data_IF_653609423824
#
_entry.id   IF_653609423824
#
_cell.length_a   1.000
_cell.length_b   1.000
_cell.length_c   1.000
_cell.angle_alpha   90.00
_cell.angle_beta   90.00
_cell.angle_gamma   90.00
#
_symmetry.space_group_name_H-M   'P 1'
#
loop_
_entity.id
_entity.type
_entity.pdbx_description
1 polymer ?
#
# COMPACT_ATOMS: atom_id res chain seq x y z
N UNK A 1 1.38 -20.44 -14.30
CA UNK A 1 0.54 -19.04 -13.96
C UNK A 1 -0.87 -19.73 -13.87
N UNK A 2 -1.94 -19.21 -12.80
CA UNK A 2 -2.82 -19.40 -12.41
C UNK A 2 -4.36 -19.07 -13.25
N UNK A 3 -4.84 -19.45 -13.74
CA UNK A 3 -5.93 -19.14 -14.81
C UNK A 3 -7.51 -18.58 -14.38
N UNK A 4 -8.03 -18.14 -15.08
CA UNK A 4 -9.67 -18.32 -14.86
C UNK A 4 -10.43 -19.54 -14.61
N UNK A 5 -10.20 -20.49 -15.38
CA UNK A 5 -10.57 -21.59 -15.88
C UNK A 5 -10.16 -22.37 -14.73
N UNK A 6 -8.79 -22.34 -13.64
CA UNK A 6 -8.47 -22.88 -12.85
C UNK A 6 -9.18 -22.81 -11.79
N UNK A 7 -10.29 -21.59 -11.48
CA UNK A 7 -11.05 -21.03 -10.32
C UNK A 7 -11.97 -22.39 -10.05
N UNK A 8 -12.18 -22.73 -11.24
CA UNK A 8 -13.48 -24.32 -10.92
C UNK A 8 -12.67 -25.34 -10.68
N UNK A 9 -11.43 -25.36 -10.27
CA UNK A 9 -10.90 -26.24 -9.65
C UNK A 9 -11.01 -26.40 -8.14
N UNK A 10 -11.31 -25.59 -7.32
CA UNK A 10 -11.22 -24.85 -6.43
C UNK A 10 -12.45 -25.42 -5.50
N UNK A 11 -12.35 -26.20 -4.43
CA UNK A 11 -13.07 -26.64 -3.29
C UNK A 11 -14.17 -25.90 -3.18
N UNK A 12 -13.74 -24.73 -2.40
CA UNK A 12 -14.71 -23.29 -2.25
C UNK A 12 -15.51 -22.70 -3.17
N UNK A 13 -15.16 -22.86 -4.64
CA UNK A 13 -15.89 -22.58 -6.01
C UNK A 13 -17.13 -23.94 -6.40
N UNK A 14 -17.14 -24.99 -5.41
CA UNK A 14 -17.80 -26.11 -5.98
C UNK A 14 -19.24 -25.48 -6.93
N UNK A 15 -19.72 -24.48 -5.76
CA UNK A 15 -21.09 -24.01 -6.04
C UNK A 15 -21.07 -22.60 -7.15
N UNK A 16 -19.90 -22.31 -7.15
CA UNK A 16 -19.91 -21.33 -8.45
C UNK A 16 -20.60 -22.12 -9.81
N UNK A 17 -20.93 -20.76 -10.47
CA UNK A 17 -21.26 -21.16 -11.58
C UNK A 17 -20.71 -19.56 -12.69
N UNK A 18 -20.07 -19.50 -13.84
CA UNK A 18 -19.73 -19.04 -15.18
C UNK A 18 -20.71 -18.47 -15.68
N UNK A 19 -21.29 -17.20 -15.81
CA UNK A 19 -22.13 -16.79 -16.27
C UNK A 19 -22.26 -16.14 -17.46
N UNK A 20 -21.23 -14.97 -18.25
CA UNK A 20 -20.17 -14.88 -18.92
C UNK A 20 -18.93 -14.61 -18.72
N UNK A 21 -18.70 -14.30 -20.45
CA UNK A 21 -16.79 -14.19 -20.39
C UNK A 21 -16.35 -15.58 -20.75
N UNK A 22 -16.97 -16.52 -21.42
CA UNK A 22 -15.86 -17.85 -21.51
C UNK A 22 -14.60 -17.69 -22.28
N UNK A 23 -14.87 -16.62 -23.54
CA UNK A 23 -13.78 -16.77 -24.84
C UNK A 23 -12.17 -16.68 -23.77
N UNK A 24 -12.70 -15.69 -22.44
CA UNK A 24 -11.55 -15.27 -20.95
C UNK A 24 -11.08 -15.80 -20.30
N UNK A 25 -11.70 -17.66 -20.49
CA UNK A 25 -10.61 -18.28 -19.72
C UNK A 25 -9.62 -18.42 -18.99
N UNK A 26 -9.24 -18.55 -19.66
CA UNK A 26 -7.25 -18.68 -20.46
C UNK A 26 -6.47 -17.68 -19.89
N UNK A 27 -7.35 -16.34 -19.52
CA UNK A 27 -6.87 -15.12 -18.55
C UNK A 27 -5.75 -15.54 -17.44
N UNK A 28 -4.69 -15.47 -16.96
CA UNK A 28 -4.17 -15.71 -16.05
C UNK A 28 -4.66 -14.55 -14.46
N UNK A 29 -4.91 -14.90 -13.73
CA UNK A 29 -4.70 -14.44 -12.44
C UNK A 29 -4.03 -14.30 -11.53
N UNK A 30 -3.52 -13.66 -11.31
CA UNK A 30 -2.08 -12.74 -10.29
C UNK A 30 -2.72 -12.62 -8.74
N UNK A 31 -3.78 -12.38 -8.22
CA UNK A 31 -4.10 -12.18 -7.22
C UNK A 31 -5.64 -11.81 -7.23
N UNK A 32 -6.46 -11.70 -5.77
CA UNK A 32 -7.74 -11.40 -6.03
C UNK A 32 -7.96 -10.15 -5.19
N UNK A 33 -9.04 -9.23 -5.58
CA UNK A 33 -9.20 -8.07 -5.26
C UNK A 33 -10.53 -7.76 -4.40
N UNK A 34 -10.83 -7.60 -3.22
CA UNK A 34 -12.21 -7.13 -2.61
C UNK A 34 -12.16 -6.40 -2.18
N UNK A 35 -13.73 -5.72 -3.57
CA UNK A 35 -14.29 -4.53 -3.74
C UNK A 35 -14.87 -3.80 -2.32
N UNK A 36 -14.01 -2.95 -1.96
CA UNK A 36 -14.85 -2.03 -0.42
C UNK A 36 -15.33 -0.79 -0.91
N UNK A 37 -14.48 -0.32 -1.99
CA UNK A 37 -15.06 0.95 -2.65
C UNK A 37 -15.32 1.11 -3.96
N UNK A 38 -16.06 1.85 -4.87
CA UNK A 38 -16.53 2.29 -6.43
C UNK A 38 -15.66 2.45 -6.57
N UNK A 39 -14.66 3.27 -5.87
CA UNK A 39 -13.37 4.30 -6.78
C UNK A 39 -12.24 2.89 -6.67
N UNK A 40 -11.58 1.92 -7.24
CA UNK A 40 -10.80 0.85 -7.14
C UNK A 40 -9.62 0.91 -7.62
N UNK A 41 -9.33 1.95 -8.82
CA UNK A 41 -8.11 1.91 -9.69
C UNK A 41 -6.81 2.33 -8.62
N UNK A 42 -7.41 2.91 -7.50
CA UNK A 42 -5.62 2.94 -6.88
C UNK A 42 -5.29 2.09 -6.85
N UNK A 43 -6.00 0.79 -6.59
CA UNK A 43 -5.51 -0.30 -5.85
C UNK A 43 -5.77 -1.75 -7.00
N UNK A 44 -5.88 -1.72 -7.91
CA UNK A 44 -5.71 -2.86 -8.68
C UNK A 44 -4.37 -2.28 -9.54
N UNK A 45 -3.91 -3.53 -10.73
CA UNK A 45 -2.77 -3.15 -11.47
C UNK A 45 -3.12 -4.23 -12.49
N UNK A 46 -4.45 -4.70 -12.62
CA UNK A 46 -4.33 -5.81 -14.16
C UNK A 46 -4.13 -6.59 -13.17
N UNK A 47 -4.78 -8.12 -14.27
CA UNK A 47 -4.47 -9.21 -14.33
C UNK A 47 -4.78 -9.69 -12.51
N UNK A 48 -6.01 -8.95 -11.86
CA UNK A 48 -6.55 -9.56 -10.73
C UNK A 48 -8.06 -9.82 -10.82
N UNK A 49 -8.10 -10.91 -9.83
CA UNK A 49 -9.83 -11.61 -9.51
C UNK A 49 -10.56 -10.53 -9.03
N UNK A 50 -11.54 -9.60 -9.66
CA UNK A 50 -12.47 -9.05 -8.78
C UNK A 50 -13.13 -9.54 -8.04
N UNK A 51 -13.05 -8.88 -6.75
CA UNK A 51 -14.45 -9.68 -5.86
C UNK A 51 -15.72 -8.65 -5.32
N UNK A 52 -17.04 -9.25 -6.10
CA UNK A 52 -18.16 -8.15 -5.84
C UNK A 52 -18.90 -8.75 -4.28
N UNK A 53 -18.73 -7.96 -3.15
CA UNK A 53 -19.43 -8.64 -2.03
C UNK A 53 -19.58 -7.05 -1.49
N UNK A 54 -20.77 -7.42 -0.14
CA UNK A 54 -20.79 -6.32 0.69
C UNK A 54 -20.17 -6.13 1.32
N UNK A 55 -19.09 -4.70 1.99
CA UNK A 55 -20.00 -3.42 1.29
C UNK A 55 -20.04 -2.67 1.05
N UNK A 56 -19.40 -2.78 -0.29
CA UNK A 56 -19.55 -2.19 -1.94
C UNK A 56 -21.16 -2.48 -2.16
N UNK A 57 -21.81 -3.54 -2.47
CA UNK A 57 -22.77 -3.78 -2.81
C UNK A 57 -24.23 -2.85 -2.39
N UNK A 58 -24.03 -2.10 -0.72
CA UNK A 58 -25.03 -1.74 0.08
C UNK A 58 -24.33 0.15 -0.11
N UNK A 59 -23.87 0.62 -1.19
CA UNK A 59 -23.56 1.95 -1.45
C UNK A 59 -24.24 1.83 -2.31
N UNK A 60 -25.22 3.70 -1.64
CA UNK A 60 -25.83 4.52 -2.51
C UNK A 60 -25.77 4.14 -3.86
N UNK A 61 -23.90 4.44 -4.56
CA UNK A 61 -24.10 4.97 -5.91
C UNK A 61 -23.44 3.77 -6.70
N UNK A 62 -23.66 2.51 -6.26
CA UNK A 62 -23.21 1.35 -6.64
C UNK A 62 -24.11 0.90 -7.60
N UNK A 63 -23.36 0.96 -8.97
CA UNK A 63 -23.88 0.22 -10.27
C UNK A 63 -22.63 -1.15 -10.69
N UNK A 64 -23.25 -2.09 -10.78
CA UNK A 64 -22.59 -3.38 -11.16
C UNK A 64 -21.94 -3.17 -12.70
N UNK A 65 -23.12 -2.86 -13.14
CA UNK A 65 -22.49 -2.35 -14.81
C UNK A 65 -21.26 -1.63 -15.13
N UNK A 66 -20.88 -0.17 -14.06
CA UNK A 66 -19.84 0.52 -14.39
C UNK A 66 -18.57 0.10 -13.29
N UNK A 67 -19.34 -0.79 -12.54
CA UNK A 67 -18.11 -1.94 -11.17
C UNK A 67 -17.29 -2.69 -12.63
N UNK A 68 -18.25 -3.20 -13.19
CA UNK A 68 -17.63 -4.84 -14.79
C UNK A 68 -16.78 -3.78 -15.54
N UNK A 69 -17.50 -2.48 -15.97
CA UNK A 69 -16.91 -2.38 -17.31
C UNK A 69 -15.26 -1.13 -16.65
N UNK A 70 -15.45 -0.35 -15.16
CA UNK A 70 -13.88 -0.12 -14.92
C UNK A 70 -13.17 -1.36 -14.66
N UNK A 71 -13.20 -2.66 -14.01
CA UNK A 71 -12.56 -3.87 -13.93
C UNK A 71 -11.91 -4.03 -15.54
N UNK A 72 -12.67 -4.03 -16.41
CA UNK A 72 -12.31 -4.44 -17.59
C UNK A 72 -11.11 -3.54 -18.33
N UNK A 73 -11.41 -2.00 -18.40
CA UNK A 73 -10.63 -0.86 -18.49
C UNK A 73 -9.33 -1.17 -17.32
N UNK A 74 -9.20 -1.33 -16.48
CA UNK A 74 -8.14 -1.52 -15.87
C UNK A 74 -7.11 -3.39 -15.85
N UNK A 75 -7.97 -3.81 -16.89
CA UNK A 75 -7.42 -5.07 -17.29
C UNK A 75 -7.23 -6.21 -16.67
N UNK A 76 -8.27 -6.00 -15.40
CA UNK A 76 -8.66 -7.34 -14.04
C UNK A 76 -9.05 -8.10 -15.17
N UNK A 77 -8.42 -10.03 -14.28
CA UNK A 77 -8.76 -11.24 -15.39
C UNK A 77 -10.18 -11.09 -15.41
N UNK A 78 -11.03 -11.59 -13.97
CA UNK A 78 -12.58 -11.50 -14.06
C UNK A 78 -12.76 -11.14 -12.93
N UNK A 79 -14.06 -10.99 -12.56
CA UNK A 79 -14.49 -11.17 -11.13
C UNK A 79 -15.93 -11.94 -10.75
N UNK A 80 -15.56 -12.32 -9.98
CA UNK A 80 -16.47 -13.53 -8.71
C UNK A 80 -18.23 -12.32 -8.04
N UNK A 81 -18.72 -12.50 -8.36
CA UNK A 81 -20.25 -12.13 -7.64
C UNK A 81 -20.72 -12.70 -6.79
N UNK A 82 -21.03 -12.74 -5.53
CA UNK A 82 -21.34 -13.16 -4.55
C UNK A 82 -23.22 -12.35 -4.43
N UNK A 83 -23.49 -13.53 -4.67
CA UNK A 83 -25.01 -13.39 -4.84
C UNK A 83 -25.65 -14.19 -3.36
N UNK A 84 -26.36 -12.85 -2.99
CA UNK A 84 -27.63 -12.74 -2.14
C UNK A 84 -28.21 -11.44 -1.34
N UNK A 85 -28.99 -11.60 -0.39
CA UNK A 85 -29.96 -10.12 -0.12
C UNK A 85 -28.86 -9.03 -0.09
N UNK A 86 -28.48 -9.26 0.97
CA UNK A 86 -27.29 -8.01 1.11
C UNK A 86 -26.25 -7.81 -0.02
N UNK A 87 -25.86 -8.70 -0.73
CA UNK A 87 -25.19 -8.88 -2.09
C UNK A 87 -25.59 -8.59 -3.25
N UNK A 88 -25.01 -9.16 -4.14
CA UNK A 88 -25.34 -9.08 -5.68
C UNK A 88 -27.08 -10.22 -5.78
N UNK A 89 -28.24 -9.22 -5.83
CA UNK A 89 -29.66 -9.88 -6.09
C UNK A 89 -30.38 -9.89 -7.24
N UNK A 90 -29.42 -9.18 -7.80
CA UNK A 90 -29.99 -9.78 -9.78
C UNK A 90 -28.62 -9.33 -10.71
N UNK A 91 -28.53 -9.73 -11.51
CA UNK A 91 -27.90 -9.20 -12.89
C UNK A 91 -28.34 -9.07 -13.94
N UNK A 92 -27.88 -7.96 -14.73
CA UNK A 92 -28.56 -7.38 -15.45
C UNK A 92 -28.10 -7.90 -16.47
N UNK A 93 -29.22 -8.38 -18.18
CA UNK A 93 -28.10 -8.63 -19.57
C UNK A 93 -26.98 -7.89 -19.58
N UNK A 94 -27.34 -5.82 -19.35
CA UNK A 94 -26.40 -5.61 -19.57
C UNK A 94 -25.27 -5.82 -18.95
N UNK A 95 -24.93 -6.14 -18.15
CA UNK A 95 -23.54 -6.44 -17.61
C UNK A 95 -23.16 -8.09 -17.80
N UNK A 96 -23.83 -8.79 -18.33
CA UNK A 96 -23.64 -10.20 -19.21
C UNK A 96 -23.09 -9.94 -20.88
N UNK A 97 -23.73 -9.13 -21.27
CA UNK A 97 -23.19 -8.60 -22.47
C UNK A 97 -22.23 -8.10 -22.84
N UNK A 98 -22.00 -7.35 -21.65
CA UNK A 98 -20.84 -6.51 -21.76
C UNK A 98 -19.54 -7.40 -21.21
N UNK A 99 -19.70 -8.13 -20.35
CA UNK A 99 -18.73 -9.04 -20.14
C UNK A 99 -18.33 -10.14 -21.40
N UNK A 100 -19.88 -10.61 -22.07
CA UNK A 100 -19.33 -11.83 -23.36
C UNK A 100 -18.38 -10.95 -24.22
N UNK A 101 -19.04 -9.37 -24.47
CA UNK A 101 -18.47 -8.53 -25.93
C UNK A 101 -16.54 -8.76 -25.70
N UNK A 102 -16.23 -8.70 -24.29
CA UNK A 102 -15.20 -8.34 -24.08
C UNK A 102 -13.81 -9.61 -23.33
N UNK A 103 -14.63 -10.70 -23.84
CA UNK A 103 -14.13 -11.81 -22.72
C UNK A 103 -13.75 -11.86 -21.60
N UNK A 104 -14.81 -11.40 -20.54
CA UNK A 104 -14.20 -10.87 -19.15
C UNK A 104 -14.86 -12.20 -18.33
N UNK A 105 -14.48 -13.19 -17.92
CA UNK A 105 -15.11 -13.89 -17.04
C UNK A 105 -16.27 -13.29 -16.19
N UNK A 106 -16.99 -13.62 -15.85
CA UNK A 106 -18.19 -13.78 -14.82
C UNK A 106 -18.58 -14.82 -14.45
N UNK A 107 -18.19 -14.81 -12.66
CA UNK A 107 -18.29 -15.86 -12.05
C UNK A 107 -19.39 -15.88 -11.18
N UNK A 108 -20.37 -16.56 -10.46
CA UNK A 108 -21.40 -16.42 -9.76
C UNK A 108 -21.01 -17.44 -8.70
N UNK A 109 -21.39 -16.89 -6.97
CA UNK A 109 -21.47 -17.56 -5.90
C UNK A 109 -22.12 -17.33 -5.10
N UNK A 110 -22.78 -18.46 -4.13
CA UNK A 110 -23.97 -18.10 -3.05
C UNK A 110 -22.92 -17.32 -1.77
N UNK A 111 -23.11 -16.21 -1.18
CA UNK A 111 -22.59 -15.23 -0.17
C UNK A 111 -22.19 -16.11 1.03
N UNK A 112 -22.84 -17.04 1.06
CA UNK A 112 -22.91 -17.91 2.39
C UNK A 112 -21.66 -19.10 2.31
N UNK A 113 -20.97 -19.04 1.67
CA UNK A 113 -19.06 -19.99 1.21
C UNK A 113 -18.42 -18.96 1.99
N UNK A 114 -17.58 -19.41 2.81
CA UNK A 114 -16.60 -18.28 3.78
C UNK A 114 -15.41 -17.86 3.11
N UNK A 115 -15.94 -16.51 2.84
CA UNK A 115 -14.66 -16.03 2.00
C UNK A 115 -13.25 -16.42 2.48
N UNK A 116 -12.89 -16.47 3.43
CA UNK A 116 -11.30 -16.67 3.85
C UNK A 116 -11.38 -17.70 3.50
N UNK A 117 -11.60 -18.79 3.48
CA UNK A 117 -11.33 -20.17 3.36
C UNK A 117 -11.10 -20.42 1.20
N UNK A 118 -12.18 -19.46 0.93
CA UNK A 118 -11.25 -19.10 -0.69
C UNK A 118 -10.34 -18.50 -0.52
N UNK A 119 -9.98 -17.30 0.03
CA UNK A 119 -8.89 -16.75 -0.23
C UNK A 119 -7.46 -17.54 -0.17
N UNK A 120 -7.96 -18.04 1.35
CA UNK A 120 -6.61 -19.51 1.97
C UNK A 120 -6.66 -20.10 0.21
N UNK A 121 -7.12 -21.21 -0.49
CA UNK A 121 -7.46 -21.89 -1.34
C UNK A 121 -6.61 -21.46 -2.36
N UNK A 122 -7.08 -20.28 -2.77
CA UNK A 122 -6.90 -19.13 -4.17
C UNK A 122 -5.57 -19.11 -4.18
N UNK A 123 -4.75 -18.55 -2.67
CA UNK A 123 -3.72 -18.17 -2.48
C UNK A 123 -2.64 -19.39 -2.50
N UNK A 124 -3.03 -20.12 -2.15
CA UNK A 124 -2.25 -21.98 -2.18
C UNK A 124 -2.06 -22.37 -3.62
N UNK A 125 -3.41 -22.17 -4.60
CA UNK A 125 -3.75 -22.47 -6.02
C UNK A 125 -2.31 -21.74 -7.10
N UNK A 126 -2.00 -20.44 -6.29
CA UNK A 126 -1.68 -19.44 -6.81
C UNK A 126 0.17 -20.09 -6.77
N UNK A 127 0.14 -20.08 -5.42
CA UNK A 127 1.76 -20.56 -5.22
C UNK A 127 1.82 -21.62 -5.94
N UNK A 128 0.90 -22.57 -5.91
CA UNK A 128 1.78 -24.02 -6.23
C UNK A 128 1.10 -23.92 -7.78
N UNK A 129 0.76 -23.56 -8.90
CA UNK A 129 1.23 -23.61 -9.93
C UNK A 129 1.75 -22.55 -10.53
N UNK A 130 2.74 -21.89 -10.25
CA UNK A 130 3.75 -21.28 -10.14
C UNK A 130 5.22 -22.13 -9.61
N UNK A 131 5.34 -22.89 -10.47
CA UNK A 131 6.25 -23.87 -10.44
C UNK A 131 8.24 -23.67 -10.39
N UNK A 132 8.58 -21.90 -10.68
CA UNK A 132 9.14 -20.89 -10.18
C UNK A 132 9.19 -20.12 -9.11
N UNK A 133 8.23 -20.25 -8.62
CA UNK A 133 8.39 -19.41 -7.22
C UNK A 133 9.28 -19.79 -6.47
N UNK A 134 10.45 -19.10 -5.53
CA UNK A 134 11.63 -19.50 -5.01
C UNK A 134 10.59 -20.06 -3.20
N UNK A 135 11.29 -20.86 -2.39
CA UNK A 135 10.45 -21.51 -1.16
C UNK A 135 10.55 -20.08 -0.37
N UNK A 136 11.01 -18.94 -0.85
CA UNK A 136 10.84 -17.74 -0.04
C UNK A 136 9.34 -16.83 -0.07
N UNK A 137 8.94 -16.79 -1.56
CA UNK A 137 7.63 -15.99 -1.65
C UNK A 137 6.78 -16.94 -1.18
N UNK A 138 6.87 -18.73 -1.34
CA UNK A 138 6.04 -19.40 -0.24
C UNK A 138 5.53 -18.89 1.42
N UNK A 139 7.45 -18.75 1.41
CA UNK A 139 6.98 -18.60 2.95
C UNK A 139 6.31 -17.47 3.61
N UNK A 140 6.78 -15.88 2.53
CA UNK A 140 6.30 -15.17 2.90
C UNK A 140 4.69 -15.12 2.89
N UNK A 141 4.54 -15.50 1.80
CA UNK A 141 2.74 -15.81 1.76
C UNK A 141 2.28 -16.31 3.16
N UNK A 142 2.61 -17.48 3.21
CA UNK A 142 2.31 -17.97 4.37
C UNK A 142 2.66 -17.15 6.00
N UNK A 143 3.28 -16.69 6.06
CA UNK A 143 3.13 -15.66 7.19
C UNK A 143 2.44 -14.52 7.31
N UNK A 144 2.67 -13.71 6.22
CA UNK A 144 1.81 -13.05 6.18
C UNK A 144 0.24 -12.95 5.98
N UNK A 145 -0.05 -14.09 5.05
CA UNK A 145 -1.63 -14.08 4.72
C UNK A 145 -2.55 -15.56 5.27
N UNK A 146 -1.30 -16.29 6.30
CA UNK A 146 -2.17 -17.59 6.68
C UNK A 146 -2.69 -17.17 7.77
N UNK A 147 -4.02 -17.75 8.14
CA UNK A 147 -4.83 -17.36 9.02
C UNK A 147 -4.15 -18.33 10.32
N UNK A 148 -3.61 -19.38 10.44
CA UNK A 148 -2.66 -20.17 11.58
C UNK A 148 -1.09 -20.40 10.75
N UNK A 149 -0.28 -19.58 11.81
CA UNK A 149 0.96 -19.90 11.64
C UNK A 149 1.48 -21.02 11.81
N UNK A 150 1.34 -22.08 10.71
CA UNK A 150 2.05 -23.23 10.53
C UNK A 150 3.65 -23.64 11.18
N UNK A 151 3.98 -23.48 12.37
CA UNK A 151 5.24 -23.44 12.79
C UNK A 151 6.18 -24.41 12.09
N UNK A 152 5.94 -25.38 12.14
CA UNK A 152 6.50 -26.93 11.40
C UNK A 152 6.82 -26.73 10.10
N UNK A 153 5.80 -25.80 9.05
CA UNK A 153 5.86 -25.65 7.71
C UNK A 153 7.02 -24.84 7.38
N UNK A 154 7.05 -23.37 8.62
CA UNK A 154 7.63 -22.39 8.27
C UNK A 154 9.31 -23.24 9.02
N UNK A 155 9.44 -23.81 9.79
CA UNK A 155 10.99 -24.52 10.23
C UNK A 155 11.05 -25.19 9.06
N UNK A 156 9.79 -26.01 8.39
CA UNK A 156 10.83 -26.71 6.92
C UNK A 156 11.34 -25.83 5.65
N UNK A 157 10.84 -25.12 5.53
CA UNK A 157 10.68 -24.35 4.23
C UNK A 157 12.11 -23.83 4.73
N UNK A 158 12.33 -23.12 5.72
CA UNK A 158 13.55 -22.40 6.49
C UNK A 158 14.66 -22.91 6.65
N UNK A 159 14.74 -24.78 7.18
CA UNK A 159 16.27 -25.42 6.77
C UNK A 159 16.17 -25.90 5.15
N UNK A 160 14.99 -26.03 4.48
CA UNK A 160 15.30 -25.84 3.37
C UNK A 160 16.28 -24.48 2.32
N UNK A 161 15.86 -23.76 2.95
CA UNK A 161 16.94 -22.39 2.54
C UNK A 161 18.27 -22.42 3.05
N UNK A 162 18.61 -23.63 3.66
CA UNK A 162 19.58 -23.05 4.64
C UNK A 162 19.57 -22.30 6.32
N UNK A 163 18.80 -21.81 6.73
CA UNK A 163 18.08 -21.02 7.48
C UNK A 163 17.64 -21.57 8.95
N UNK A 164 17.89 -21.23 10.08
CA UNK A 164 17.25 -21.62 11.31
C UNK A 164 16.29 -20.78 11.16
N UNK A 165 15.38 -20.74 12.55
CA UNK A 165 13.85 -19.78 12.43
C UNK A 165 14.53 -18.59 13.28
N UNK A 166 15.50 -18.53 13.77
CA UNK A 166 16.12 -17.04 14.17
C UNK A 166 16.49 -15.99 13.11
N UNK A 167 16.00 -16.37 11.96
CA UNK A 167 16.21 -15.57 10.35
C UNK A 167 14.97 -14.61 10.79
N UNK A 168 13.78 -15.22 11.29
CA UNK A 168 12.13 -14.91 11.33
C UNK A 168 12.11 -13.86 12.48
N UNK A 169 13.42 -13.29 13.53
CA UNK A 169 13.05 -12.46 14.47
C UNK A 169 12.70 -11.03 13.90
N UNK A 170 12.79 -10.09 12.76
CA UNK A 170 12.21 -9.30 12.30
C UNK A 170 12.11 -8.92 10.94
N UNK A 171 10.82 -7.89 10.79
CA UNK A 171 10.82 -7.98 9.26
C UNK A 171 11.02 -6.31 9.15
N UNK A 172 11.50 -6.38 7.96
CA UNK A 172 11.98 -5.24 7.39
C UNK A 172 10.50 -4.81 6.19
N UNK A 173 9.99 -3.95 6.08
CA UNK A 173 9.60 -3.21 4.38
C UNK A 173 10.17 -2.06 3.54
N UNK A 174 10.65 -2.58 2.71
CA UNK A 174 10.85 -1.30 1.74
C UNK A 174 9.68 -1.07 0.50
N UNK A 175 9.28 0.14 0.46
CA UNK A 175 8.64 0.33 -0.55
C UNK A 175 9.06 1.46 -1.88
N UNK A 176 9.06 0.80 -2.66
CA UNK A 176 9.38 1.87 -3.92
C UNK A 176 8.70 2.94 -4.13
N UNK A 177 8.99 4.37 -4.14
CA UNK A 177 7.71 4.91 -4.42
C UNK A 177 7.94 5.46 -6.07
N UNK A 178 6.60 5.57 -6.64
CA UNK A 178 7.07 6.15 -7.84
C UNK A 178 7.13 7.60 -7.97
N UNK A 179 7.46 8.19 -8.98
CA UNK A 179 7.44 9.53 -8.61
C UNK A 179 6.35 10.34 -9.19
N UNK A 180 5.71 10.55 -8.16
CA UNK A 180 4.24 11.44 -8.63
C UNK A 180 4.86 12.75 -9.15
N UNK A 181 4.80 12.93 -10.17
CA UNK A 181 4.72 14.37 -10.92
C UNK A 181 4.19 15.32 -9.81
N UNK A 182 4.81 16.07 -8.79
CA UNK A 182 3.72 17.00 -8.38
C UNK A 182 3.53 18.55 -9.40
N UNK A 183 4.48 18.40 -10.13
CA UNK A 183 4.09 19.58 -11.49
C UNK A 183 2.94 19.68 -11.87
N UNK A 184 2.10 19.23 -11.42
CA UNK A 184 0.48 19.11 -12.61
C UNK A 184 -0.86 19.99 -11.43
N UNK A 185 -0.52 20.70 -10.70
CA UNK A 185 -1.46 21.91 -9.97
C UNK A 185 -1.13 23.50 -9.59
N UNK A 186 0.30 23.61 -10.46
CA UNK A 186 0.15 25.06 -10.08
C UNK A 186 1.13 25.80 -11.90
N UNK A 187 0.59 25.57 -12.07
CA UNK A 187 0.71 26.72 -13.57
C UNK A 187 -0.19 27.15 -14.20
N UNK A 188 -0.58 29.02 -13.94
CA UNK A 188 -1.48 29.36 -14.60
C UNK A 188 -1.42 29.12 -16.00
N UNK A 189 -2.47 28.93 -16.75
CA UNK A 189 -1.99 28.86 -18.11
C UNK A 189 -1.51 30.20 -18.96
N UNK A 190 -0.80 30.42 -19.20
CA UNK A 190 -0.61 31.92 -20.17
C UNK A 190 0.06 31.09 -21.52
N UNK A 191 -1.07 31.61 -22.45
CA UNK A 191 -0.67 30.87 -23.53
C UNK A 191 1.13 31.24 -24.48
N UNK A 192 1.70 31.05 -24.74
CA UNK A 192 2.39 30.97 -25.93
C UNK A 192 2.71 29.76 -26.22
N UNK A 193 2.89 29.79 -27.90
CA UNK A 193 2.93 29.39 -28.48
C UNK A 193 4.91 28.69 -28.94
N UNK A 194 4.94 27.94 -28.80
CA UNK A 194 6.45 27.17 -28.91
C UNK A 194 6.52 25.68 -28.57
N UNK A 195 6.88 24.78 -29.41
CA UNK A 195 7.24 23.64 -28.66
C UNK A 195 8.89 23.04 -28.95
N UNK A 196 9.20 23.22 -27.43
CA UNK A 196 10.15 22.86 -26.72
C UNK A 196 10.51 21.20 -26.88
N UNK A 197 11.26 20.59 -27.48
CA UNK A 197 11.36 19.49 -27.47
C UNK A 197 12.11 18.91 -26.17
N UNK A 198 12.08 19.05 -25.05
CA UNK A 198 12.41 18.51 -23.82
C UNK A 198 11.69 18.22 -22.82
N UNK A 199 10.55 17.55 -22.96
CA UNK A 199 10.14 17.13 -21.70
C UNK A 199 8.88 15.91 -22.27
N UNK A 200 9.74 14.38 -22.54
CA UNK A 200 9.34 13.29 -22.35
C UNK A 200 9.93 12.78 -21.93
N UNK A 201 10.11 12.89 -20.03
CA UNK A 201 10.01 12.28 -19.41
C UNK A 201 8.98 11.19 -19.04
N UNK A 202 8.60 10.24 -19.76
CA UNK A 202 7.82 9.14 -19.53
C UNK A 202 7.68 9.09 -17.76
N UNK A 203 6.29 8.97 -17.32
CA UNK A 203 5.83 8.34 -16.07
C UNK A 203 6.43 7.03 -16.05
N UNK A 204 7.80 6.35 -15.91
CA UNK A 204 8.20 4.87 -16.16
C UNK A 204 7.90 4.18 -14.96
N UNK A 205 6.48 3.55 -14.93
CA UNK A 205 6.18 2.85 -13.53
C UNK A 205 6.95 1.71 -13.75
N UNK A 206 7.74 1.21 -11.88
CA UNK A 206 8.30 0.25 -11.65
C UNK A 206 7.68 -1.13 -12.01
N UNK A 207 8.72 -2.04 -13.31
CA UNK A 207 7.77 -3.14 -13.37
C UNK A 207 8.27 -4.07 -12.38
N UNK A 208 7.37 -5.04 -12.22
CA UNK A 208 7.44 -6.15 -10.97
C UNK A 208 8.63 -7.17 -11.46
N UNK A 209 9.60 -6.70 -13.30
CA UNK A 209 10.82 -7.42 -13.13
C UNK A 209 11.82 -6.14 -12.23
N UNK A 210 11.89 -5.14 -12.68
CA UNK A 210 12.65 -4.45 -11.44
C UNK A 210 12.44 -4.94 -10.17
N UNK A 211 11.12 -4.80 -9.81
CA UNK A 211 11.33 -4.53 -8.05
C UNK A 211 12.07 -6.13 -7.82
N UNK A 212 11.32 -7.39 -8.79
CA UNK A 212 12.40 -8.57 -8.69
C UNK A 212 14.12 -8.54 -8.35
N UNK A 213 14.78 -8.12 -9.16
CA UNK A 213 15.83 -7.36 -9.70
C UNK A 213 16.36 -6.97 -8.37
N UNK A 214 15.84 -5.50 -7.80
CA UNK A 214 16.28 -4.74 -6.37
C UNK A 214 16.08 -5.86 -5.06
N UNK A 215 15.08 -6.51 -5.34
CA UNK A 215 15.35 -7.64 -4.11
C UNK A 215 16.15 -8.71 -4.40
N UNK A 216 16.99 -9.13 -5.29
CA UNK A 216 17.83 -10.31 -5.51
C UNK A 216 19.30 -9.63 -5.43
N UNK A 217 19.16 -8.27 -5.40
CA UNK A 217 20.26 -7.20 -5.82
C UNK A 217 20.73 -6.69 -4.10
N UNK A 218 19.36 -6.61 -3.60
CA UNK A 218 19.46 -6.83 -2.00
C UNK A 218 19.99 -7.90 -1.09
N UNK A 219 19.50 -8.92 -1.65
CA UNK A 219 19.83 -10.25 -0.96
C UNK A 219 21.32 -10.68 -0.88
N UNK A 220 21.78 -10.15 -1.99
CA UNK A 220 23.26 -10.25 -2.25
C UNK A 220 23.90 -9.72 -1.66
N UNK A 221 23.77 -8.93 -0.74
CA UNK A 221 24.18 -7.91 -0.13
C UNK A 221 23.78 -7.88 1.11
N UNK A 222 22.76 -8.49 1.43
CA UNK A 222 22.79 -9.83 3.10
C UNK A 222 24.03 -10.26 2.89
N UNK A 223 24.06 -11.23 1.90
CA UNK A 223 25.15 -12.67 1.61
C UNK A 223 26.50 -11.86 1.79
N UNK A 224 26.64 -11.14 1.11
CA UNK A 224 28.04 -10.62 1.42
C UNK A 224 28.73 -10.04 2.60
N UNK A 225 27.78 -9.28 3.17
CA UNK A 225 27.63 -8.87 4.35
C UNK A 225 27.70 -10.37 5.82
N UNK A 226 27.64 -11.59 4.99
CA UNK A 226 27.35 -12.77 5.95
C UNK A 226 26.27 -12.23 7.22
N UNK A 227 25.27 -11.33 7.09
CA UNK A 227 23.97 -11.28 7.85
C UNK A 227 23.29 -11.93 6.94
N UNK A 228 22.27 -13.22 8.08
CA UNK A 228 21.11 -13.80 7.04
C UNK A 228 19.77 -13.36 7.30
N UNK A 229 19.26 -12.96 6.21
CA UNK A 229 18.04 -12.73 5.98
C UNK A 229 17.19 -13.05 4.47
N UNK A 230 15.76 -13.47 4.78
CA UNK A 230 14.87 -14.20 3.50
C UNK A 230 14.30 -13.01 3.01
N UNK A 231 14.57 -12.45 1.40
CA UNK A 231 14.10 -11.44 0.84
C UNK A 231 13.47 -12.00 -0.16
N UNK A 232 11.98 -10.98 -0.32
CA UNK A 232 11.37 -11.38 -1.49
C UNK A 232 10.56 -10.39 -1.87
N UNK A 233 9.68 -10.05 -2.38
CA UNK A 233 8.99 -9.24 -3.47
C UNK A 233 7.44 -9.75 -3.07
N UNK A 234 6.68 -8.41 -2.78
CA UNK A 234 5.14 -8.68 -3.17
C UNK A 234 4.59 -7.22 -3.49
N UNK A 235 3.81 -7.20 -4.55
CA UNK A 235 3.46 -6.08 -5.26
C UNK A 235 4.68 -4.76 -5.89
N UNK A 236 4.46 -3.91 -5.27
CA UNK A 236 5.51 -2.87 -5.36
C UNK A 236 6.38 -2.46 -3.68
N UNK A 237 6.28 -3.38 -3.39
CA UNK A 237 7.48 -3.80 -2.16
C UNK A 237 8.37 -4.83 -1.94
N UNK A 238 9.16 -4.75 -1.17
CA UNK A 238 10.51 -5.48 -1.05
C UNK A 238 10.19 -6.02 0.41
N UNK A 239 10.31 -6.95 1.06
CA UNK A 239 10.10 -7.58 2.28
C UNK A 239 11.00 -8.69 2.16
N UNK A 240 11.59 -8.15 3.48
CA UNK A 240 12.38 -8.97 4.07
C UNK A 240 12.45 -9.77 5.95
N UNK A 241 12.46 -11.20 6.06
CA UNK A 241 12.77 -11.35 7.48
C UNK A 241 14.38 -11.31 7.63
N UNK A 242 14.48 -11.23 8.68
CA UNK A 242 15.97 -11.42 9.24
C UNK A 242 15.62 -11.44 11.14
N UNK A 243 17.42 -12.03 11.11
CA UNK A 243 17.75 -11.60 12.51
C UNK A 243 17.33 -10.67 12.96
N UNK A 244 17.03 -10.24 14.58
CA UNK A 244 17.32 -9.39 15.67
C UNK A 244 18.42 -8.24 15.44
N UNK A 245 18.49 -7.28 14.30
CA UNK A 245 19.61 -6.54 14.50
C UNK A 245 19.98 -5.60 15.52
N UNK A 246 19.27 -5.76 16.63
CA UNK A 246 19.42 -4.71 18.00
C UNK A 246 21.45 -4.52 18.17
N UNK A 247 22.12 -5.74 17.95
CA UNK A 247 23.69 -5.63 18.06
C UNK A 247 24.30 -5.35 16.43
N UNK A 248 23.76 -5.23 15.31
CA UNK A 248 24.50 -5.45 14.34
C UNK A 248 23.68 -4.01 13.97
N UNK A 249 23.04 -3.26 14.18
CA UNK A 249 22.43 -2.10 13.67
C UNK A 249 23.54 -1.36 12.83
N UNK A 250 24.79 -1.65 12.50
CA UNK A 250 25.81 -0.60 12.02
C UNK A 250 26.07 -1.23 10.32
N UNK A 251 25.74 -2.76 10.54
CA UNK A 251 25.93 -3.71 9.53
C UNK A 251 24.52 -3.26 8.98
N UNK A 252 23.31 -3.57 9.12
CA UNK A 252 22.05 -3.02 8.37
C UNK A 252 22.06 -1.97 7.72
N UNK A 253 22.51 -0.88 8.74
CA UNK A 253 22.61 0.41 7.86
C UNK A 253 23.64 0.48 7.12
N UNK A 254 24.40 -0.09 6.99
CA UNK A 254 25.63 -0.39 5.73
C UNK A 254 24.88 -1.35 4.69
N UNK A 255 24.33 -1.99 4.92
CA UNK A 255 23.84 -2.75 3.50
C UNK A 255 22.46 -2.03 3.07
N UNK A 256 21.62 -1.08 3.61
CA UNK A 256 20.72 -0.57 3.11
C UNK A 256 20.98 0.67 2.33
N UNK A 257 22.23 1.21 2.93
CA UNK A 257 23.26 2.29 2.12
C UNK A 257 23.52 2.41 1.36
N UNK A 258 24.51 0.47 0.73
CA UNK A 258 24.73 0.25 -0.30
C UNK A 258 24.00 0.23 -1.06
N UNK A 259 22.76 -0.21 -0.89
CA UNK A 259 21.52 -0.79 -1.44
C UNK A 259 20.67 1.06 -2.40
N UNK A 260 21.06 1.98 -1.09
CA UNK A 260 20.89 3.17 -1.66
C UNK A 260 21.32 4.02 -2.54
N UNK A 261 22.87 3.44 -2.69
CA UNK A 261 23.69 3.87 -3.77
C UNK A 261 23.25 3.18 -5.20
N UNK A 262 23.37 2.12 -4.89
CA UNK A 262 22.49 1.13 -6.17
C UNK A 262 20.91 1.79 -6.84
N UNK A 263 20.40 2.12 -6.13
CA UNK A 263 19.27 2.56 -6.22
C UNK A 263 19.25 4.03 -7.04
N UNK A 264 20.16 4.99 -6.23
CA UNK A 264 20.07 6.41 -6.72
C UNK A 264 21.18 5.98 -8.24
N UNK A 265 21.76 5.29 -8.66
CA UNK A 265 22.45 5.18 -9.66
C UNK A 265 21.41 4.61 -11.09
N UNK A 266 20.61 3.79 -10.86
CA UNK A 266 19.91 3.96 -11.49
C UNK A 266 19.00 5.06 -12.31
N UNK A 267 18.95 4.79 -13.50
CA UNK A 267 18.57 5.71 -14.51
C UNK A 267 17.28 6.32 -14.48
N UNK A 268 16.59 6.29 -13.23
CA UNK A 268 15.55 6.51 -12.56
C UNK A 268 15.34 7.18 -11.22
N UNK A 269 16.70 7.20 -10.63
CA UNK A 269 16.86 8.01 -9.14
C UNK A 269 15.54 7.65 -8.31
N UNK A 270 15.26 6.23 -7.82
CA UNK A 270 14.15 5.28 -7.38
C UNK A 270 13.84 6.23 -6.11
N UNK A 271 13.42 6.84 -5.26
CA UNK A 271 12.90 7.26 -4.15
C UNK A 271 11.99 5.74 -3.70
N UNK A 272 12.14 5.64 -2.02
CA UNK A 272 11.75 4.48 -1.26
C UNK A 272 11.68 4.89 0.17
N UNK A 273 10.33 4.03 0.72
CA UNK A 273 10.42 4.05 2.09
C UNK A 273 10.93 3.02 2.97
N UNK A 274 11.63 3.09 3.84
CA UNK A 274 12.10 1.52 4.61
C UNK A 274 11.71 1.36 5.99
N UNK A 275 11.40 0.80 6.28
CA UNK A 275 10.66 0.47 7.94
C UNK A 275 11.27 -0.49 8.41
N UNK A 276 12.20 -0.70 9.65
CA UNK A 276 12.35 -1.78 9.89
C UNK A 276 11.54 -1.88 11.46
N UNK A 277 10.63 -2.73 11.55
CA UNK A 277 9.89 -3.40 12.48
C UNK A 277 10.16 -3.48 13.94
N UNK A 278 9.58 -4.01 14.44
CA UNK A 278 9.93 -4.61 16.50
C UNK A 278 10.55 -6.03 16.17
N UNK A 279 11.04 -6.39 16.83
CA UNK A 279 11.81 -7.89 17.10
C UNK A 279 10.79 -8.40 17.72
N UNK A 280 10.14 -9.96 17.14
CA UNK A 280 9.40 -10.69 17.74
C UNK A 280 9.95 -11.83 18.59
N UNK A 281 9.83 -11.88 19.65
CA UNK A 281 9.95 -13.12 20.47
C UNK A 281 9.79 -14.63 19.41
N UNK A 282 8.36 -14.76 18.46
CA UNK A 282 8.22 -15.66 18.03
C UNK A 282 7.44 -15.36 17.16
N UNK A 283 7.55 -16.92 15.87
CA UNK A 283 7.16 -16.40 14.81
C UNK A 283 5.09 -15.95 14.82
N UNK A 284 4.26 -16.30 15.63
CA UNK A 284 2.85 -16.22 15.62
C UNK A 284 3.27 -14.32 15.54
N UNK A 285 3.70 -13.78 15.79
CA UNK A 285 3.32 -12.22 15.98
C UNK A 285 4.02 -11.63 14.53
N UNK A 286 4.98 -12.65 14.03
CA UNK A 286 5.68 -11.50 12.40
C UNK A 286 4.54 -11.11 11.60
N UNK A 287 3.25 -11.92 11.53
CA UNK A 287 2.00 -11.29 10.51
C UNK A 287 1.72 -9.71 11.41
N UNK A 288 1.78 -9.59 12.58
CA UNK A 288 1.40 -8.39 12.85
C UNK A 288 2.23 -7.03 13.01
N UNK A 289 3.61 -7.59 13.39
CA UNK A 289 4.67 -7.20 12.75
C UNK A 289 4.80 -6.59 11.72
N UNK A 290 4.57 -7.01 10.44
CA UNK A 290 4.50 -7.13 9.09
C UNK A 290 3.61 -6.02 9.10
N UNK A 291 2.45 -6.18 9.54
CA UNK A 291 1.32 -5.41 9.10
C UNK A 291 1.18 -3.29 9.67
N UNK A 292 1.64 -3.88 10.86
CA UNK A 292 2.96 -2.48 11.78
C UNK A 292 3.63 -1.90 10.69
N UNK A 293 5.06 -2.57 10.44
CA UNK A 293 5.60 -1.98 9.60
C UNK A 293 5.48 -1.41 8.14
N UNK A 294 4.33 -2.20 7.53
CA UNK A 294 3.70 -1.79 6.12
C UNK A 294 2.54 -0.44 6.08
N UNK A 295 2.29 -0.14 7.55
CA UNK A 295 1.17 1.04 7.92
C UNK A 295 2.52 1.95 8.20
N UNK A 296 3.44 1.73 8.62
CA UNK A 296 4.42 2.88 9.46
C UNK A 296 4.95 3.56 7.42
N UNK A 297 5.54 2.47 6.51
CA UNK A 297 6.00 3.01 5.67
C UNK A 297 4.53 4.24 4.82
N UNK A 298 3.60 3.47 4.95
CA UNK A 298 2.38 4.82 4.34
C UNK A 298 2.43 5.96 5.13
N UNK A 299 3.03 5.82 6.64
CA UNK A 299 2.78 7.13 7.29
C UNK A 299 4.28 7.56 7.37
N UNK A 300 5.63 7.20 6.74
CA UNK A 300 6.70 7.86 6.26
C UNK A 300 6.80 8.17 4.89
N UNK A 301 5.72 7.72 3.96
CA UNK A 301 5.66 8.88 2.72
C UNK A 301 4.65 9.97 2.73
N UNK A 302 3.36 10.20 3.62
CA UNK A 302 2.96 11.45 3.98
C UNK A 302 3.71 12.18 4.59
N UNK A 303 4.72 11.74 5.73
CA UNK A 303 5.86 13.22 6.22
C UNK A 303 6.76 12.92 5.56
N UNK A 304 7.24 12.57 4.30
CA UNK A 304 8.07 12.71 3.47
C UNK A 304 9.67 12.26 3.88
N UNK A 305 9.30 11.46 4.68
CA UNK A 305 10.93 10.57 5.35
C UNK A 305 11.32 9.32 4.08
N UNK A 306 11.72 9.93 2.85
CA UNK A 306 12.09 8.80 2.07
C UNK A 306 13.77 8.78 1.98
N UNK A 307 13.96 7.87 1.37
CA UNK A 307 15.77 7.37 0.83
C UNK A 307 16.07 7.78 2.48
N UNK A 308 15.30 6.56 3.52
CA UNK A 308 16.27 6.50 4.68
C UNK A 308 15.71 5.38 5.44
N UNK A 309 16.67 5.00 6.65
CA UNK A 309 16.19 3.80 7.34
C UNK A 309 15.51 4.41 8.81
N UNK A 310 14.42 3.90 8.52
CA UNK A 310 13.41 4.17 9.86
C UNK A 310 13.16 2.99 10.75
N UNK A 311 13.59 2.85 11.76
CA UNK A 311 13.72 1.83 12.95
C UNK A 311 12.69 1.82 13.74
N UNK A 312 11.93 0.85 14.17
CA UNK A 312 10.66 0.82 14.73
C UNK A 312 10.62 1.82 15.90
N UNK A 313 11.75 2.17 17.03
CA UNK A 313 11.94 2.85 17.95
C UNK A 313 12.12 4.38 17.35
N UNK A 314 12.54 4.43 16.04
CA UNK A 314 12.79 5.95 15.61
C UNK A 314 11.34 6.48 15.41
N UNK A 315 10.15 6.09 15.08
CA UNK A 315 8.56 5.90 14.78
C UNK A 315 7.77 7.31 15.47
N UNK A 316 8.35 7.33 17.02
CA UNK A 316 7.81 8.10 18.23
C UNK A 316 6.61 7.70 18.43
N UNK A 317 5.77 8.81 17.89
CA UNK A 317 4.29 9.13 18.98
C UNK A 317 3.92 7.94 17.91
N UNK A 318 3.89 7.38 16.59
CA UNK A 318 3.25 6.40 15.54
C UNK A 318 3.13 5.34 16.17
N UNK A 319 4.04 4.53 16.70
CA UNK A 319 4.01 3.79 18.09
C UNK A 319 2.68 3.16 18.68
N UNK A 320 2.47 4.41 19.43
CA UNK A 320 1.40 4.50 20.30
C UNK A 320 0.34 4.38 19.50
N UNK A 321 -0.03 5.43 17.97
CA UNK A 321 -1.35 5.48 17.42
C UNK A 321 -1.70 3.85 16.84
N UNK A 322 -0.64 2.96 16.27
CA UNK A 322 -0.37 1.94 16.14
C UNK A 322 -1.17 0.47 16.78
N UNK A 323 -0.76 1.16 18.07
CA UNK A 323 -1.31 -0.23 18.97
C UNK A 323 -2.81 0.20 19.60
N UNK A 324 -3.22 0.92 19.07
CA UNK A 324 -4.90 1.06 19.06
C UNK A 324 -5.68 0.03 17.74
N UNK A 325 -6.75 -0.95 18.43
CA UNK A 325 -7.40 -1.77 17.53
C UNK A 325 -8.56 -0.73 16.98
N UNK A 326 -8.88 0.41 17.92
CA UNK A 326 -10.24 0.95 17.75
C UNK A 326 -9.85 2.52 17.94
N UNK A 327 -9.87 3.05 15.73
CA UNK A 327 -9.11 4.34 14.99
C UNK A 327 -10.51 5.33 15.61
N UNK A 328 -11.61 4.92 15.76
CA UNK A 328 -12.71 5.56 15.65
C UNK A 328 -12.44 7.18 16.91
N UNK A 329 -11.67 6.76 17.81
CA UNK A 329 -11.76 8.07 19.19
C UNK A 329 -10.90 9.51 18.38
N UNK A 330 -9.66 8.75 17.81
CA UNK A 330 -8.54 9.14 17.26
C UNK A 330 -9.31 10.45 15.49
N UNK A 331 -9.84 9.41 14.99
CA UNK A 331 -10.38 10.05 14.02
C UNK A 331 -11.61 11.30 14.26
N UNK A 332 -11.91 10.61 15.43
CA UNK A 332 -13.41 11.71 15.69
C UNK A 332 -12.21 13.55 16.31
N UNK A 333 -11.13 13.11 16.49
CA UNK A 333 -10.06 14.16 17.42
C UNK A 333 -9.55 15.22 16.46
N UNK A 334 -8.84 14.06 15.07
CA UNK A 334 -8.36 14.47 13.71
C UNK A 334 -9.73 15.81 13.10
N UNK A 335 -10.53 15.37 12.72
CA UNK A 335 -11.33 15.26 12.13
C UNK A 335 -11.88 16.83 13.13
N UNK A 336 -12.69 16.85 14.57
CA UNK A 336 -12.65 17.95 15.24
C UNK A 336 -12.02 19.36 15.17
N UNK A 337 -10.80 19.07 15.37
CA UNK A 337 -9.52 19.66 14.77
C UNK A 337 -9.10 20.32 13.34
N UNK A 338 -8.99 19.49 12.81
CA UNK A 338 -8.46 20.08 11.57
C UNK A 338 -10.02 20.25 9.93
N UNK A 339 -11.24 19.38 10.37
CA UNK A 339 -12.15 19.91 9.53
C UNK A 339 -12.62 21.47 8.89
N UNK A 340 -12.42 22.40 9.94
CA UNK A 340 -12.28 23.74 9.96
C UNK A 340 -11.45 23.94 8.56
N UNK A 341 -10.17 24.08 8.66
CA UNK A 341 -9.07 23.87 7.40
C UNK A 341 -9.20 23.14 6.12
N UNK A 342 -9.63 21.78 6.44
CA UNK A 342 -9.86 20.67 5.12
C UNK A 342 -10.82 21.53 4.75
N UNK A 343 -12.32 22.10 5.19
CA UNK A 343 -13.54 22.44 4.47
C UNK A 343 -13.07 23.83 3.81
N UNK A 344 -12.05 24.69 4.23
CA UNK A 344 -11.82 25.87 3.68
C UNK A 344 -10.84 25.74 2.51
N UNK A 345 -10.09 24.73 2.61
CA UNK A 345 -8.92 24.66 1.84
C UNK A 345 -10.27 24.17 0.28
N UNK A 346 -10.57 23.19 0.35
CA UNK A 346 -11.44 22.52 -0.89
C UNK A 346 -12.53 24.42 -1.28
N UNK A 347 -12.39 24.87 -0.81
CA UNK A 347 -13.40 26.53 -1.49
C UNK A 347 -12.14 26.99 -2.23
N UNK A 348 -11.40 26.80 -1.22
CA UNK A 348 -10.42 28.32 -1.59
C UNK A 348 -8.79 28.21 -1.99
N UNK A 349 -9.09 26.75 -2.73
CA UNK A 349 -7.54 26.01 -3.05
C UNK A 349 -6.54 26.64 -2.39
N UNK A 350 -6.08 26.59 -1.46
CA UNK A 350 -5.08 26.78 -0.47
C UNK A 350 -4.48 25.84 0.13
N UNK A 351 -3.02 26.07 0.30
CA UNK A 351 -2.25 24.74 0.88
C UNK A 351 -2.18 25.27 2.44
N UNK A 352 -3.18 25.07 3.49
CA UNK A 352 -2.79 25.91 4.62
C UNK A 352 -2.05 24.12 5.42
N UNK A 353 -3.03 22.67 4.99
CA UNK A 353 -2.49 21.89 5.92
C UNK A 353 -1.05 21.10 5.40
N UNK A 354 -0.75 21.21 4.64
CA UNK A 354 1.11 21.60 3.98
C UNK A 354 1.91 22.41 4.87
N UNK A 355 1.33 23.51 4.51
CA UNK A 355 1.67 24.77 5.20
C UNK A 355 2.04 24.59 6.91
N UNK A 356 1.53 23.92 7.34
CA UNK A 356 1.23 23.27 8.99
C UNK A 356 2.09 22.19 9.08
N UNK A 357 2.13 21.57 8.64
CA UNK A 357 2.77 20.49 8.70
C UNK A 357 4.62 20.71 8.41
N UNK A 358 4.65 21.57 7.09
CA UNK A 358 6.01 21.96 7.06
C UNK A 358 6.71 22.63 8.07
N UNK A 359 6.05 23.55 8.36
CA UNK A 359 5.70 24.43 10.02
C UNK A 359 6.40 23.88 11.06
N UNK A 360 5.72 22.84 11.79
CA UNK A 360 5.92 22.09 12.48
C UNK A 360 7.51 21.37 12.03
N UNK A 361 7.76 20.99 11.00
CA UNK A 361 8.90 19.83 10.36
C UNK A 361 9.99 20.91 10.62
N UNK A 362 9.92 22.48 10.66
CA UNK A 362 11.24 23.43 10.75
C UNK A 362 11.20 23.93 11.64
N UNK A 363 11.12 22.97 12.90
CA UNK A 363 11.09 23.47 14.63
C UNK A 363 9.87 25.00 14.95
N UNK A 364 9.07 24.80 14.12
CA UNK A 364 8.28 26.02 14.16
C UNK A 364 9.27 27.45 13.16
N UNK A 365 9.89 27.36 12.39
CA UNK A 365 10.46 28.70 11.95
C UNK A 365 10.27 28.84 10.83
N UNK A 366 9.65 30.18 10.63
CA UNK A 366 8.83 30.92 9.55
C UNK A 366 9.63 30.79 8.46
N UNK A 367 11.28 31.13 8.53
CA UNK A 367 12.22 31.49 7.50
C UNK A 367 11.97 30.40 6.92
N UNK A 368 12.90 29.46 7.56
CA UNK A 368 13.31 27.42 6.95
C UNK A 368 11.73 26.64 6.56
N UNK A 369 10.44 27.17 7.11
CA UNK A 369 8.95 26.70 6.49
C UNK A 369 9.19 27.18 5.16
N UNK A 370 9.30 28.73 4.73
CA UNK A 370 9.37 29.73 3.70
C UNK A 370 10.59 28.89 2.31
N UNK A 371 11.68 28.62 2.96
CA UNK A 371 12.50 28.15 2.29
C UNK A 371 12.03 26.90 1.92
N UNK A 372 11.29 25.89 2.77
CA UNK A 372 11.16 24.51 2.24
C UNK A 372 10.06 24.20 1.26
N UNK A 373 9.24 25.36 1.30
CA UNK A 373 7.72 25.24 0.51
C UNK A 373 7.96 26.47 -0.74
N UNK A 374 9.40 26.60 -1.14
CA UNK A 374 9.39 27.90 -2.02
C UNK A 374 8.62 28.56 -1.89
N UNK A 375 8.14 29.70 -1.03
CA UNK A 375 7.32 30.36 -0.79
C UNK A 375 7.78 31.76 0.36
N UNK A 376 7.29 33.12 -0.18
CA UNK A 376 7.61 34.23 0.62
C UNK A 376 7.61 33.52 2.24
N UNK A 377 8.20 34.41 3.11
CA UNK A 377 7.68 34.30 4.68
C UNK A 377 6.56 34.91 4.43
N UNK A 378 6.06 35.77 4.00
CA UNK A 378 4.52 36.55 4.69
C UNK A 378 3.32 35.83 3.97
N UNK A 379 3.64 34.98 3.03
CA UNK A 379 2.83 33.78 2.47
C UNK A 379 2.67 32.97 3.47
N UNK A 380 3.50 32.54 4.14
CA UNK A 380 3.41 31.46 5.48
C UNK A 380 3.11 31.73 6.50
N UNK A 381 3.26 32.86 7.13
CA UNK A 381 2.87 33.82 7.89
C UNK A 381 1.24 33.79 7.64
N UNK A 382 0.97 34.44 6.78
CA UNK A 382 -0.63 34.63 6.13
C UNK A 382 -1.46 33.38 6.41
N UNK A 383 -0.62 32.33 5.93
CA UNK A 383 -1.34 30.66 5.82
C UNK A 383 -1.35 30.29 7.23
N UNK A 384 -0.83 30.34 8.23
CA UNK A 384 -0.68 30.14 9.33
C UNK A 384 -1.95 31.04 10.39
N UNK A 385 -1.68 31.99 10.53
CA UNK A 385 -2.47 32.89 10.90
C UNK A 385 -4.17 32.44 10.20
N UNK A 386 -4.22 32.53 9.40
CA UNK A 386 -5.66 31.79 8.08
C UNK A 386 -5.87 30.32 9.59
N UNK A 387 -4.90 29.32 9.84
CA UNK A 387 -5.33 28.16 10.73
C UNK A 387 -5.72 28.61 12.00
N UNK A 388 -4.87 29.70 12.92
CA UNK A 388 -5.38 30.21 13.80
C UNK A 388 -6.74 30.49 13.72
N UNK A 389 -7.06 30.94 12.53
CA UNK A 389 -8.84 32.00 12.32
C UNK A 389 -9.75 31.15 12.61
N UNK A 390 -8.97 29.73 11.63
CA UNK A 390 -10.20 29.01 11.42
C UNK A 390 -10.62 27.72 12.69
N UNK A 391 -9.57 27.33 13.32
CA UNK A 391 -9.13 26.50 14.27
C UNK A 391 -9.81 26.96 15.98
N UNK A 392 -9.39 28.29 15.80
CA UNK A 392 -9.21 28.94 17.46
C UNK A 392 -7.83 28.55 18.15
N UNK A 393 -7.30 28.06 17.39
CA UNK A 393 -6.09 27.99 18.50
C UNK A 393 -4.60 28.18 18.08
N UNK A 394 -4.11 28.74 18.56
CA UNK A 394 -2.82 29.65 18.48
C UNK A 394 -1.60 28.54 18.63
N UNK A 395 -0.57 29.04 17.59
CA UNK A 395 0.52 28.57 17.53
C UNK A 395 1.62 29.04 18.32
N UNK A 396 1.68 29.97 18.52
CA UNK A 396 2.04 30.51 20.27
C UNK A 396 1.96 30.02 21.53
N UNK A 397 1.01 29.29 21.47
CA UNK A 397 0.14 28.74 22.64
C UNK A 397 0.72 27.33 22.58
N UNK A 398 1.41 27.25 23.86
CA UNK A 398 2.23 25.26 23.48
C UNK A 398 1.22 24.36 23.36
N UNK A 399 0.26 24.07 24.27
CA UNK A 399 -0.95 23.13 24.20
C UNK A 399 -1.73 23.18 22.98
N UNK A 400 -2.54 24.52 22.91
CA UNK A 400 -3.04 24.39 21.26
C UNK A 400 -2.25 24.27 19.93
N UNK A 401 -0.53 24.74 19.99
CA UNK A 401 0.08 24.32 18.54
C UNK A 401 0.57 22.45 19.23
N UNK A 402 0.27 21.91 20.13
CA UNK A 402 0.27 20.78 20.26
C UNK A 402 -0.55 19.85 19.82
N UNK A 403 -1.77 20.23 20.23
CA UNK A 403 -3.07 20.07 19.25
C UNK A 403 -2.87 19.56 18.18
N UNK A 404 -3.07 20.82 17.50
CA UNK A 404 -2.91 20.86 16.24
C UNK A 404 -1.83 19.80 15.56
N UNK A 405 -0.35 19.83 16.12
CA UNK A 405 0.22 19.05 15.41
C UNK A 405 -0.15 17.30 15.65
N UNK A 406 -0.64 17.61 16.77
CA UNK A 406 -1.24 15.78 17.14
C UNK A 406 -2.23 15.49 16.24
N UNK A 407 -3.34 16.26 15.80
CA UNK A 407 -4.14 16.18 14.95
C UNK A 407 -3.91 15.78 13.18
N UNK A 408 -2.76 16.86 12.90
CA UNK A 408 -1.72 16.68 11.77
C UNK A 408 -1.44 15.12 12.00
N UNK A 409 -1.14 14.50 12.95
CA UNK A 409 -0.11 13.01 13.19
C UNK A 409 -0.93 12.58 12.91
N UNK A 410 -2.06 12.18 13.50
CA UNK A 410 -3.57 11.36 13.49
C UNK A 410 -4.15 11.65 11.78
N UNK A 411 -4.29 12.55 11.20
CA UNK A 411 -4.76 12.80 10.16
C UNK A 411 -3.90 11.99 9.10
N UNK A 412 -2.97 12.06 9.10
CA UNK A 412 -1.79 11.73 8.33
C UNK A 412 -1.63 9.78 8.46
N UNK A 413 -1.83 9.37 9.81
CA UNK A 413 -1.52 8.42 10.07
C UNK A 413 -3.28 7.57 9.60
N UNK A 414 -4.27 7.83 9.20
CA UNK A 414 -5.63 6.99 9.08
C UNK A 414 -5.87 7.37 7.47
N UNK A 415 -5.11 8.50 7.00
CA UNK A 415 -5.41 8.38 5.34
C UNK A 415 -4.20 7.24 4.79
#
# INVERSE_FOLDING_TARGET
>A
MFQCKDLLSLTTMSQAKVIAGLGGMEKGIRWSYKAENINFEKWVRGKELLIVSSPVTQRKNFDLYKTIEKAIELNMSCALLLIGENYVTQIDKKVIDLAENNDFPLFTMPWDVPLLDFFEELGHAISYLDDRKDIEDSLLAEIIFGNCINTSSIEHKCRQMGYDLGVLEQVFVLHLCEETSKESYNRPKYNDDEPSDECTRKNQRITNDQIRSYAQTLKEYFSEYNYPAIVSCYGDRIIGFMRNCADDRKKIIAIFERFDKFLQNDLNAIEYTLNIGETCENISKLQKSFHETSKTNSVLEHINRKNEIVFYDEIGFYRMLMSYENTAPMQRFATEVLNPIIQYEKKAHTQLMETMWAYFECDCNLQRTADKLFSHKNTVKYRLQRVEQLTGRSFTNRYQSQELYNALMIYYFLE
#
